data_IF_112377782813
#
_entry.id   IF_112377782813
#
_cell.length_a   1.000
_cell.length_b   1.000
_cell.length_c   1.000
_cell.angle_alpha   90.00
_cell.angle_beta   90.00
_cell.angle_gamma   90.00
#
_symmetry.space_group_name_H-M   'P 1'
#
loop_
_entity.id
_entity.type
_entity.pdbx_description
1 polymer ?
#
# COMPACT_ATOMS: atom_id res chain seq x y z
N UNK A 1 8.11 -7.19 -5.63
CA UNK A 1 8.68 -7.76 -7.11
C UNK A 1 8.12 -7.03 -8.34
N UNK A 2 7.29 -6.28 -8.49
CA UNK A 2 6.51 -5.71 -9.78
C UNK A 2 7.49 -4.42 -10.33
N UNK A 3 8.39 -4.03 -9.20
CA UNK A 3 8.92 -2.85 -8.90
C UNK A 3 9.69 -3.10 -10.32
N UNK A 4 10.08 -4.27 -10.37
CA UNK A 4 11.27 -4.88 -11.77
C UNK A 4 11.20 -3.83 -12.88
N UNK A 5 9.89 -4.03 -13.13
CA UNK A 5 9.91 -2.94 -14.39
C UNK A 5 9.73 -0.97 -14.18
N UNK A 6 9.96 -1.25 -13.42
CA UNK A 6 10.19 0.69 -13.34
C UNK A 6 12.17 0.82 -13.47
N UNK A 7 12.30 1.96 -14.20
CA UNK A 7 13.59 1.93 -13.97
C UNK A 7 14.35 2.49 -13.04
N UNK A 8 15.50 1.76 -12.84
CA UNK A 8 16.52 2.45 -11.48
C UNK A 8 16.82 3.76 -11.18
N UNK A 9 16.67 4.15 -12.68
CA UNK A 9 16.75 6.12 -12.40
C UNK A 9 15.72 6.90 -12.43
N UNK A 10 14.57 6.35 -12.13
CA UNK A 10 13.48 6.63 -11.46
C UNK A 10 13.15 6.14 -9.94
N UNK A 11 13.54 4.93 -9.44
CA UNK A 11 13.39 4.52 -8.11
C UNK A 11 14.34 4.92 -7.10
N UNK A 12 15.33 5.30 -7.88
CA UNK A 12 16.58 5.77 -6.97
C UNK A 12 16.62 7.63 -7.33
N UNK A 13 15.30 7.70 -7.62
CA UNK A 13 15.84 9.47 -7.95
C UNK A 13 15.83 10.02 -6.75
N UNK A 14 16.93 11.20 -6.70
CA UNK A 14 16.88 11.95 -5.50
C UNK A 14 16.13 13.04 -5.55
N UNK A 15 14.78 13.06 -5.06
CA UNK A 15 14.02 13.74 -5.52
C UNK A 15 12.29 13.29 -5.34
N UNK A 16 11.26 14.39 -5.93
CA UNK A 16 9.96 13.98 -6.31
C UNK A 16 10.32 13.27 -7.70
N UNK A 17 9.70 12.11 -8.00
CA UNK A 17 9.34 12.05 -9.33
C UNK A 17 8.40 12.99 -10.22
N UNK A 18 8.38 13.75 -11.16
CA UNK A 18 7.74 13.49 -12.44
C UNK A 18 6.60 12.83 -12.44
N UNK A 19 5.23 13.64 -13.13
CA UNK A 19 4.11 12.98 -12.87
C UNK A 19 4.41 11.41 -14.04
N UNK A 20 5.42 11.61 -15.06
CA UNK A 20 5.32 10.51 -16.08
C UNK A 20 6.64 9.37 -15.42
N UNK A 21 7.09 9.99 -14.64
CA UNK A 21 8.13 9.16 -13.90
C UNK A 21 7.11 8.22 -12.56
N UNK A 22 6.10 9.35 -12.16
CA UNK A 22 4.92 8.61 -11.13
C UNK A 22 3.90 7.57 -11.56
N UNK A 23 3.88 8.11 -13.36
CA UNK A 23 2.57 6.88 -13.65
C UNK A 23 3.31 5.64 -14.10
N UNK A 24 5.26 5.69 -14.60
CA UNK A 24 5.61 4.39 -14.43
C UNK A 24 5.60 3.86 -13.27
N UNK A 25 5.79 4.15 -11.93
CA UNK A 25 5.71 3.75 -10.75
C UNK A 25 4.60 2.99 -10.04
N UNK A 26 3.41 3.63 -10.49
CA UNK A 26 1.73 3.14 -10.49
C UNK A 26 1.85 2.29 -11.61
N UNK A 27 2.58 1.52 -12.59
CA UNK A 27 2.39 0.12 -13.65
C UNK A 27 2.98 -1.26 -12.43
N UNK A 28 3.88 -0.56 -11.18
CA UNK A 28 4.41 -1.91 -10.62
C UNK A 28 3.13 -2.88 -10.38
N UNK A 29 2.06 -2.76 -9.71
CA UNK A 29 0.96 -3.93 -9.47
C UNK A 29 0.74 -4.18 -10.63
N UNK A 30 0.28 -4.14 -11.46
CA UNK A 30 0.33 -4.37 -13.30
C UNK A 30 0.98 -5.36 -13.21
N UNK A 31 2.29 -4.99 -12.95
CA UNK A 31 3.35 -5.79 -13.80
C UNK A 31 3.85 -7.35 -12.52
N UNK A 32 3.64 -6.77 -11.53
CA UNK A 32 3.44 -7.56 -9.94
C UNK A 32 2.70 -9.07 -10.43
N UNK A 33 1.31 -8.29 -11.18
CA UNK A 33 0.41 -9.60 -11.05
C UNK A 33 0.98 -10.19 -12.69
N UNK A 34 1.22 -9.43 -13.54
CA UNK A 34 1.74 -10.48 -14.68
C UNK A 34 2.94 -11.09 -14.49
N UNK A 35 4.14 -10.76 -13.43
CA UNK A 35 4.79 -11.69 -13.19
C UNK A 35 4.88 -13.04 -12.32
N UNK A 36 3.85 -13.27 -11.26
CA UNK A 36 3.04 -13.28 -10.11
C UNK A 36 1.90 -14.87 -10.85
N UNK A 37 1.37 -14.11 -11.87
CA UNK A 37 -0.32 -14.90 -12.54
C UNK A 37 0.70 -16.35 -12.97
N UNK A 38 1.76 -16.98 -13.07
CA UNK A 38 2.26 -17.75 -13.81
C UNK A 38 2.23 -19.14 -12.37
N UNK A 39 2.16 -18.37 -11.52
CA UNK A 39 2.63 -19.52 -10.38
C UNK A 39 1.57 -20.02 -9.92
N UNK A 40 1.84 -21.72 -10.18
CA UNK A 40 0.22 -22.86 -10.72
C UNK A 40 -0.24 -22.65 -9.06
N UNK A 41 0.42 -22.29 -7.85
CA UNK A 41 -0.38 -22.66 -6.40
C UNK A 41 -1.18 -21.43 -6.16
N UNK A 42 -0.74 -19.94 -6.56
CA UNK A 42 -1.55 -18.83 -6.16
C UNK A 42 -3.21 -18.94 -7.43
N UNK A 43 -3.77 -18.88 -6.51
CA UNK A 43 -5.24 -18.88 -6.87
C UNK A 43 -5.48 -17.08 -7.03
N UNK A 44 -6.31 -16.61 -8.05
CA UNK A 44 -6.42 -15.70 -8.09
C UNK A 44 -6.87 -14.60 -7.06
N UNK A 45 -7.52 -14.73 -6.20
CA UNK A 45 -7.16 -14.20 -4.80
C UNK A 45 -5.86 -13.66 -4.42
N UNK A 46 -5.49 -14.57 -4.21
CA UNK A 46 -3.80 -14.22 -4.12
C UNK A 46 -2.77 -12.88 -5.24
N UNK A 47 -3.79 -13.16 -6.36
CA UNK A 47 -2.60 -11.96 -7.30
C UNK A 47 -3.33 -10.76 -7.11
N UNK A 48 -5.15 -10.51 -6.51
CA UNK A 48 -5.45 -9.44 -6.53
C UNK A 48 -5.48 -9.08 -5.38
N UNK A 49 -4.72 -9.56 -4.45
CA UNK A 49 -3.34 -8.81 -3.24
C UNK A 49 -2.42 -7.95 -3.89
N UNK A 50 -1.74 -8.49 -4.92
CA UNK A 50 -0.47 -7.96 -5.63
C UNK A 50 -0.86 -6.44 -6.32
N UNK A 51 -2.33 -6.50 -7.12
CA UNK A 51 -2.85 -5.96 -8.31
C UNK A 51 -3.57 -4.29 -7.29
N UNK A 52 -4.11 -4.81 -6.17
CA UNK A 52 -5.12 -4.04 -5.93
C UNK A 52 -4.29 -3.08 -4.37
N UNK A 53 -3.33 -3.53 -3.87
CA UNK A 53 -2.69 -2.96 -2.80
C UNK A 53 -2.67 -1.31 -2.47
N UNK A 54 -2.86 -0.85 -3.72
CA UNK A 54 -2.69 0.66 -3.72
C UNK A 54 -4.00 1.20 -4.03
N UNK A 55 -5.19 0.34 -4.33
CA UNK A 55 -6.63 0.94 -4.26
C UNK A 55 -6.76 1.65 -2.88
N UNK A 56 -8.12 2.32 -2.98
CA UNK A 56 -8.52 3.27 -1.79
C UNK A 56 -9.78 3.12 -1.70
N UNK A 57 -10.13 2.90 -0.93
CA UNK A 57 -12.15 2.74 -0.59
C UNK A 57 -12.89 3.98 -1.74
N UNK A 58 -12.46 5.04 -1.37
CA UNK A 58 -12.93 5.93 -2.07
C UNK A 58 -12.82 6.13 -3.96
N UNK A 59 -12.10 4.97 -3.96
CA UNK A 59 -11.77 4.65 -5.20
C UNK A 59 -10.98 5.86 -5.91
N UNK A 60 -10.12 6.60 -5.27
CA UNK A 60 -8.71 7.26 -6.14
C UNK A 60 -8.07 6.92 -5.63
N UNK A 61 -7.60 5.03 -5.77
CA UNK A 61 -6.47 4.39 -5.77
C UNK A 61 -6.48 3.68 -7.46
N UNK A 62 -5.54 2.97 -7.27
CA UNK A 62 -4.87 2.54 -8.62
C UNK A 62 -4.19 1.17 -8.83
N UNK A 63 -4.43 0.23 -9.78
CA UNK A 63 -4.77 0.61 -10.87
C UNK A 63 -6.28 0.65 -11.93
N UNK A 64 -7.26 0.21 -10.76
CA UNK A 64 -8.26 0.00 -11.89
C UNK A 64 -9.29 0.90 -10.75
N UNK A 65 -8.84 2.25 -9.75
CA UNK A 65 -9.94 2.87 -9.20
C UNK A 65 -11.34 2.12 -8.83
N UNK A 66 -11.24 0.67 -8.10
CA UNK A 66 -12.19 -0.08 -7.06
C UNK A 66 -12.79 0.84 -6.07
N UNK A 67 -13.60 0.50 -5.87
CA UNK A 67 -14.26 1.34 -4.91
C UNK A 67 -15.03 0.43 -3.53
N UNK A 68 -14.88 0.73 -2.58
CA UNK A 68 -15.48 0.48 -0.81
C UNK A 68 -15.46 -1.39 -0.91
N UNK A 69 -17.29 -1.44 -1.62
CA UNK A 69 -17.25 -3.19 -1.44
C UNK A 69 -16.17 -4.26 -2.71
N UNK A 70 -16.30 -3.58 -3.38
CA UNK A 70 -15.28 -4.16 -4.88
C UNK A 70 -14.09 -4.06 -4.40
N UNK A 71 -13.19 -3.93 -3.21
CA UNK A 71 -12.67 -4.38 -2.62
C UNK A 71 -12.50 -5.52 -1.61
N UNK A 72 -11.66 -6.63 -1.84
CA UNK A 72 -11.82 -7.72 -1.25
C UNK A 72 -11.61 -7.43 1.15
N UNK A 73 -11.57 -8.14 1.58
CA UNK A 73 -11.38 -7.56 2.98
C UNK A 73 -9.46 -8.07 2.96
N UNK A 74 -9.26 -9.27 2.76
CA UNK A 74 -7.55 -9.51 2.15
C UNK A 74 -6.60 -7.70 1.76
N UNK A 75 -7.51 -7.71 1.11
CA UNK A 75 -6.80 -6.22 -0.26
C UNK A 75 -7.46 -5.14 0.69
N UNK A 76 -8.01 -4.38 1.47
CA UNK A 76 -8.23 -3.53 2.59
C UNK A 76 -7.38 -3.93 3.49
N UNK A 77 -7.09 -4.86 4.37
CA UNK A 77 -6.43 -5.09 4.87
C UNK A 77 -4.33 -4.61 4.69
N UNK A 78 -4.38 -4.68 3.66
CA UNK A 78 -3.20 -5.44 2.78
C UNK A 78 -2.69 -3.74 2.15
N UNK A 79 -3.80 -2.54 2.07
CA UNK A 79 -3.34 -1.62 1.87
C UNK A 79 -2.91 -0.78 3.04
N UNK A 80 -3.77 -1.06 4.30
CA UNK A 80 -3.50 -0.52 5.72
C UNK A 80 -2.31 -0.78 6.09
N UNK A 81 -1.64 -2.38 5.96
CA UNK A 81 -0.23 -2.86 6.21
C UNK A 81 0.40 -2.70 5.59
N UNK A 82 0.94 -2.48 4.28
CA UNK A 82 1.47 -1.54 3.07
C UNK A 82 1.89 0.15 3.64
N UNK A 83 0.41 1.31 3.48
CA UNK A 83 0.79 1.89 4.43
C UNK A 83 1.48 2.13 6.09
N UNK A 84 1.17 1.20 7.03
CA UNK A 84 1.58 0.99 8.10
C UNK A 84 2.87 1.09 7.94
N UNK A 85 3.88 0.09 6.89
CA UNK A 85 5.06 -0.17 6.67
C UNK A 85 5.91 1.10 6.32
N UNK A 86 5.18 1.64 5.43
CA UNK A 86 5.77 2.57 4.52
C UNK A 86 6.13 3.83 5.78
N UNK A 87 4.96 3.84 6.85
CA UNK A 87 5.42 4.93 7.83
C UNK A 87 6.37 4.74 9.10
N UNK A 88 6.18 3.65 9.66
CA UNK A 88 7.01 2.97 10.32
C UNK A 88 8.58 2.54 10.32
N UNK A 89 8.52 1.97 9.37
CA UNK A 89 10.07 1.53 8.58
C UNK A 89 11.24 2.74 8.78
N UNK A 90 12.32 2.73 8.57
CA UNK A 90 13.18 3.51 8.35
C UNK A 90 13.45 3.61 7.31
N UNK A 91 13.85 4.33 6.25
CA UNK A 91 13.74 4.49 4.71
C UNK A 91 15.22 5.23 4.67
N UNK A 92 16.12 5.10 3.13
CA UNK A 92 17.11 5.30 2.93
C UNK A 92 16.95 7.11 2.65
N UNK A 93 15.47 7.66 2.94
CA UNK A 93 15.49 9.29 2.87
C UNK A 93 14.52 9.80 3.96
N UNK A 94 14.23 8.82 4.99
CA UNK A 94 13.07 9.53 6.42
C UNK A 94 13.38 8.22 7.25
N UNK A 95 13.21 8.34 8.22
CA UNK A 95 13.36 7.77 9.31
C UNK A 95 11.84 7.69 9.23
N UNK A 96 11.43 6.39 10.41
CA UNK A 96 9.93 6.14 10.73
C UNK A 96 9.50 6.81 11.28
N UNK A 97 8.00 7.53 10.98
CA UNK A 97 6.94 8.01 11.98
C UNK A 97 7.13 7.48 13.49
N UNK A 98 6.94 8.92 14.40
CA UNK A 98 6.08 8.70 16.16
C UNK A 98 4.92 7.82 15.54
N UNK A 99 4.28 7.13 16.47
CA UNK A 99 3.11 6.09 16.38
C UNK A 99 1.84 6.92 16.19
N UNK A 100 2.00 8.23 16.79
CA UNK A 100 1.05 9.37 16.82
C UNK A 100 0.71 10.41 15.17
N UNK A 101 1.81 10.19 14.71
CA UNK A 101 1.46 10.61 13.49
C UNK A 101 1.08 9.29 12.74
N UNK A 102 1.26 8.08 12.87
CA UNK A 102 0.77 7.18 12.18
C UNK A 102 -0.87 6.78 12.46
N UNK A 103 -0.89 6.99 13.55
CA UNK A 103 -2.74 7.33 14.03
C UNK A 103 -3.08 8.06 13.80
N UNK A 104 -2.50 9.71 13.32
CA UNK A 104 -3.57 11.19 12.64
C UNK A 104 -3.68 10.84 11.25
N UNK A 105 -2.24 10.17 10.54
CA UNK A 105 -3.00 9.53 9.40
C UNK A 105 -3.82 8.38 8.51
N UNK A 106 -4.14 7.18 9.63
CA UNK A 106 -5.20 6.24 9.97
C UNK A 106 -6.63 7.35 10.27
N UNK A 107 -6.40 8.05 11.04
CA UNK A 107 -7.71 8.99 11.56
C UNK A 107 -8.12 9.56 9.98
N UNK A 108 -6.94 10.18 9.56
CA UNK A 108 -7.30 11.07 8.29
C UNK A 108 -7.73 10.44 7.05
N UNK A 109 -7.33 9.16 6.85
CA UNK A 109 -7.49 8.00 5.89
C UNK A 109 -8.86 7.46 6.06
N UNK A 110 -9.34 7.58 7.43
CA UNK A 110 -10.77 6.45 7.38
C UNK A 110 -11.89 6.84 6.52
N UNK A 111 -12.40 5.86 5.92
CA UNK A 111 -13.31 6.43 5.02
C UNK A 111 -12.85 6.94 3.46
N UNK A 112 -11.48 6.86 3.55
CA UNK A 112 -10.85 7.64 2.09
C UNK A 112 -10.01 6.68 1.81
N UNK A 113 -8.68 6.27 2.15
CA UNK A 113 -7.46 5.53 1.91
C UNK A 113 -7.79 4.16 2.28
N UNK A 114 -8.22 4.15 3.71
CA UNK A 114 -8.87 3.14 4.53
C UNK A 114 -10.09 2.45 5.01
N UNK A 115 -10.47 1.25 4.58
CA UNK A 115 -11.99 0.62 5.34
C UNK A 115 -11.93 1.15 6.31
N UNK A 116 -13.22 1.90 7.03
CA UNK A 116 -12.88 2.51 8.29
C UNK A 116 -12.78 1.37 9.72
N UNK A 117 -13.52 -0.23 8.99
CA UNK A 117 -12.81 -1.09 9.63
C UNK A 117 -11.64 -1.48 10.65
N UNK A 118 -11.24 -1.56 9.41
CA UNK A 118 -9.52 -2.14 9.05
C UNK A 118 -8.64 -0.42 9.89
N UNK A 119 -9.12 0.76 9.54
CA UNK A 119 -8.59 1.52 10.69
C UNK A 119 -8.33 1.75 11.40
N UNK A 120 -9.94 1.54 12.32
CA UNK A 120 -10.04 1.12 13.98
C UNK A 120 -9.30 0.53 14.48
N UNK A 121 -9.12 -0.63 13.91
CA UNK A 121 -7.90 -1.84 14.51
C UNK A 121 -6.64 -1.43 14.18
N UNK A 122 -6.13 -1.21 12.99
CA UNK A 122 -5.02 -0.09 12.98
C UNK A 122 -4.86 0.61 14.45
N UNK A 123 -5.53 1.63 14.52
CA UNK A 123 -5.24 2.38 15.38
C UNK A 123 -5.40 1.83 16.86
N UNK A 124 -5.99 0.80 17.25
CA UNK A 124 -6.28 0.81 18.49
C UNK A 124 -4.63 -0.13 18.92
N UNK A 125 -4.33 -1.39 17.63
CA UNK A 125 -2.92 -1.76 17.48
C UNK A 125 -1.98 -1.28 17.90
N UNK A 126 -1.95 0.32 17.22
CA UNK A 126 -0.83 0.96 17.71
C UNK A 126 -0.94 1.55 18.41
N UNK A 127 -1.83 2.09 19.42
CA UNK A 127 -1.85 2.90 20.56
C UNK A 127 -1.93 1.64 21.45
N UNK A 128 -2.12 0.25 21.29
CA UNK A 128 -1.69 -0.43 22.66
C UNK A 128 -0.34 -0.99 22.50
N UNK A 129 0.69 -0.41 21.89
CA UNK A 129 1.89 -0.95 21.60
C UNK A 129 2.25 -2.51 21.07
N UNK A 130 0.90 -2.90 20.01
CA UNK A 130 1.04 -4.44 19.69
C UNK A 130 1.67 -4.29 18.64
N UNK A 131 1.80 -3.33 17.62
CA UNK A 131 2.46 -3.28 16.83
C UNK A 131 3.54 -2.58 17.02
N UNK A 132 4.49 -3.46 16.59
CA UNK A 132 6.31 -2.85 16.68
C UNK A 132 6.52 -2.38 15.30
N UNK A 133 7.88 -2.01 15.58
CA UNK A 133 8.63 -1.33 14.06
C UNK A 133 8.85 -2.24 13.59
N UNK A 134 8.57 -2.27 12.18
CA UNK A 134 8.99 -3.34 11.36
C UNK A 134 10.36 -3.17 10.88
N UNK A 135 11.13 -3.81 11.32
CA UNK A 135 12.89 -4.24 11.35
C UNK A 135 13.37 -4.51 10.14
#
# INVERSE_FOLDING_TARGET
LGKVGVPDAVLNKNGKPTDEEWDMIKQHPVIGYGVVSPVRFLKEEHLQLIRNHHERVDGNGYPDGLKGSELSMPVRIIVAADSYDAMASNRAYRTARPPEDIVAEFKRGRGSQFDPRVADVFIDLIQNEELGAVE
#
